data_IF_911141390831
#
_entry.id   IF_911141390831
#
_cell.length_a   1.000
_cell.length_b   1.000
_cell.length_c   1.000
_cell.angle_alpha   90.00
_cell.angle_beta   90.00
_cell.angle_gamma   90.00
#
_symmetry.space_group_name_H-M   'P 1'
#
loop_
_entity.id
_entity.type
_entity.pdbx_description
1 polymer ?
#
# COMPACT_ATOMS: atom_id res chain seq x y z
N UNK A 1 -53.84 42.74 -24.78
CA UNK A 1 -54.80 41.42 -25.56
C UNK A 1 -54.53 40.14 -24.15
N UNK A 2 -55.71 40.38 -23.79
CA UNK A 2 -55.91 39.25 -22.29
C UNK A 2 -57.19 38.28 -22.92
N UNK A 3 -56.92 36.59 -23.08
CA UNK A 3 -57.68 35.84 -22.67
C UNK A 3 -57.76 34.72 -21.88
N UNK A 4 -59.20 35.55 -21.66
CA UNK A 4 -59.87 34.70 -20.08
C UNK A 4 -59.77 32.96 -20.75
N UNK A 5 -59.65 31.82 -19.73
CA UNK A 5 -61.01 30.69 -19.95
C UNK A 5 -61.02 30.10 -19.05
N UNK A 6 -62.27 30.76 -18.09
CA UNK A 6 -62.99 29.85 -17.05
C UNK A 6 -62.69 28.15 -16.58
N UNK A 7 -62.98 28.20 -15.35
CA UNK A 7 -63.09 26.84 -14.52
C UNK A 7 -64.37 25.54 -14.90
N UNK A 8 -64.57 24.34 -14.80
CA UNK A 8 -65.74 23.50 -14.48
C UNK A 8 -65.04 21.99 -14.08
N UNK A 9 -65.44 21.84 -13.14
CA UNK A 9 -66.06 20.76 -12.74
C UNK A 9 -65.13 19.58 -11.61
N UNK A 10 -66.11 18.94 -10.81
CA UNK A 10 -65.99 18.39 -9.35
C UNK A 10 -66.10 16.63 -9.72
N UNK A 11 -65.83 16.13 -8.28
CA UNK A 11 -65.63 14.58 -8.51
C UNK A 11 -66.26 13.13 -8.67
N UNK A 12 -65.81 11.92 -8.94
CA UNK A 12 -66.43 10.86 -9.33
C UNK A 12 -66.12 10.05 -8.01
N UNK A 13 -67.36 9.39 -7.71
CA UNK A 13 -67.66 8.86 -6.51
C UNK A 13 -67.84 6.93 -7.36
N UNK A 14 -67.05 6.09 -6.94
CA UNK A 14 -67.53 4.56 -6.77
C UNK A 14 -67.50 4.25 -5.47
N UNK A 15 -68.71 3.81 -5.22
CA UNK A 15 -69.03 2.71 -3.88
C UNK A 15 -69.14 1.25 -4.91
N UNK A 16 -68.59 0.31 -4.25
CA UNK A 16 -68.59 -0.92 -4.53
C UNK A 16 -69.08 -2.18 -3.57
N UNK A 17 -69.82 -2.77 -3.02
CA UNK A 17 -70.23 -3.72 -2.40
C UNK A 17 -69.96 -4.03 -0.92
N UNK A 18 -70.34 -3.89 0.57
CA UNK A 18 -71.73 -5.08 0.79
C UNK A 18 -71.47 -6.50 0.73
N UNK A 19 -71.45 -7.16 1.66
CA UNK A 19 -71.92 -8.09 2.68
C UNK A 19 -71.88 -8.22 4.04
N UNK A 20 -73.26 -8.06 4.75
CA UNK A 20 -74.00 -9.27 4.66
C UNK A 20 -73.47 -9.83 6.34
N UNK A 21 -73.88 -10.44 7.19
CA UNK A 21 -75.59 -10.10 7.95
C UNK A 21 -75.05 -10.11 9.57
N UNK A 22 -76.88 -9.92 10.12
CA UNK A 22 -76.76 -11.05 11.30
C UNK A 22 -77.01 -9.87 12.75
N UNK A 23 -78.32 -9.11 12.60
CA UNK A 23 -78.71 -8.93 13.87
C UNK A 23 -79.29 -9.66 14.75
N UNK A 24 -78.70 -10.29 16.09
CA UNK A 24 -80.10 -10.48 17.51
C UNK A 24 -80.04 -9.21 18.10
N UNK A 25 -81.24 -8.82 18.38
CA UNK A 25 -82.02 -8.22 19.05
C UNK A 25 -82.15 -8.96 20.21
N UNK A 26 -81.49 -8.33 21.77
CA UNK A 26 -82.87 -9.05 22.86
C UNK A 26 -82.61 -7.25 23.99
N UNK A 27 -83.84 -6.90 24.53
CA UNK A 27 -84.35 -5.73 25.30
C UNK A 27 -83.56 -5.81 26.60
N UNK A 28 -83.29 -4.25 26.80
CA UNK A 28 -83.32 -3.99 28.05
C UNK A 28 -84.38 -4.57 29.27
N UNK A 29 -83.24 -4.21 30.56
CA UNK A 29 -84.33 -4.07 31.96
C UNK A 29 -83.35 -3.64 32.63
N UNK A 30 -83.87 -2.16 33.62
CA UNK A 30 -83.52 -1.80 34.30
C UNK A 30 -83.29 -2.27 35.82
N UNK A 31 -81.99 -1.78 36.71
CA UNK A 31 -82.01 -2.00 37.81
C UNK A 31 -80.47 -1.07 38.09
N UNK A 32 -81.13 0.23 39.04
CA UNK A 32 -80.64 1.02 39.98
C UNK A 32 -80.26 0.15 41.13
N UNK A 33 -78.80 -0.06 41.66
CA UNK A 33 -78.36 0.19 43.11
C UNK A 33 -77.26 0.60 43.28
N UNK A 34 -77.32 1.76 44.05
CA UNK A 34 -76.35 2.19 44.95
C UNK A 34 -76.15 1.23 45.91
N UNK A 35 -74.63 1.05 46.66
CA UNK A 35 -74.12 0.76 47.80
C UNK A 35 -72.97 1.16 48.28
N UNK A 36 -72.46 2.01 49.08
CA UNK A 36 -71.21 1.82 49.39
C UNK A 36 -71.20 0.45 50.66
N UNK A 37 -69.64 -0.12 50.33
CA UNK A 37 -68.87 0.04 51.92
C UNK A 37 -67.46 -0.38 51.34
N UNK A 38 -66.23 0.25 52.04
CA UNK A 38 -64.98 -0.52 52.18
C UNK A 38 -64.84 -2.06 52.15
N UNK A 39 -63.75 -2.50 51.90
CA UNK A 39 -62.70 -3.43 52.49
C UNK A 39 -61.53 -3.53 51.67
N UNK A 40 -60.35 -3.46 51.95
CA UNK A 40 -58.93 -3.94 51.67
C UNK A 40 -59.10 -5.23 51.05
N UNK A 41 -58.02 -5.54 50.01
CA UNK A 41 -57.38 -6.56 49.64
C UNK A 41 -56.02 -5.85 49.04
N UNK A 42 -54.72 -6.21 49.63
CA UNK A 42 -53.48 -6.33 48.81
C UNK A 42 -53.39 -7.76 48.47
N UNK A 43 -52.69 -7.16 47.25
CA UNK A 43 -52.53 -8.54 46.38
C UNK A 43 -50.90 -7.69 45.93
N UNK A 44 -49.90 -8.95 46.13
CA UNK A 44 -48.66 -8.62 45.54
C UNK A 44 -48.42 -9.19 44.26
N UNK A 45 -48.57 -8.42 43.50
CA UNK A 45 -47.51 -8.78 42.21
C UNK A 45 -46.52 -8.31 41.73
N UNK A 46 -45.70 -8.76 42.41
CA UNK A 46 -44.46 -9.01 41.45
C UNK A 46 -44.42 -9.41 39.88
N UNK A 47 -44.05 -8.66 39.44
CA UNK A 47 -43.62 -8.81 37.83
C UNK A 47 -43.28 -7.33 37.22
N UNK A 48 -42.02 -7.50 37.69
CA UNK A 48 -41.22 -6.44 36.59
C UNK A 48 -41.09 -6.43 34.98
N UNK A 49 -42.18 -5.52 34.59
CA UNK A 49 -41.94 -4.87 32.76
C UNK A 49 -40.72 -4.19 33.31
N UNK A 50 -40.02 -4.46 32.01
CA UNK A 50 -38.55 -3.30 32.54
C UNK A 50 -39.67 -1.89 32.10
N UNK A 51 -39.27 -0.80 32.56
CA UNK A 51 -39.98 0.39 32.42
C UNK A 51 -39.55 1.03 31.55
N UNK A 52 -39.82 1.25 30.28
CA UNK A 52 -38.59 2.01 29.25
C UNK A 52 -38.49 3.17 29.82
N UNK A 53 -36.88 3.54 29.61
CA UNK A 53 -36.45 4.64 29.60
C UNK A 53 -37.15 6.12 29.24
N UNK A 54 -38.05 6.66 30.32
CA UNK A 54 -39.11 7.50 29.37
C UNK A 54 -37.89 9.25 29.76
N UNK A 55 -37.62 9.03 28.37
CA UNK A 55 -36.85 10.37 27.89
C UNK A 55 -37.62 11.86 28.59
N UNK A 56 -39.37 11.81 29.70
CA UNK A 56 -39.95 13.07 29.43
C UNK A 56 -40.26 12.39 30.72
N UNK A 57 -39.19 12.00 32.18
CA UNK A 57 -39.03 11.60 33.30
C UNK A 57 -38.67 12.89 33.49
N UNK A 58 -39.13 13.49 34.02
CA UNK A 58 -38.53 15.19 34.66
C UNK A 58 -37.95 14.54 35.76
N UNK A 59 -36.89 14.84 36.58
CA UNK A 59 -36.69 14.68 37.95
C UNK A 59 -37.69 15.41 39.11
N UNK A 60 -38.08 15.00 39.87
CA UNK A 60 -38.59 15.63 40.61
C UNK A 60 -37.92 16.76 41.80
N UNK A 61 -38.42 17.98 41.43
CA UNK A 61 -37.82 19.58 41.82
C UNK A 61 -38.36 19.18 43.43
N UNK A 62 -37.00 19.32 44.03
CA UNK A 62 -36.59 19.54 45.76
C UNK A 62 -37.99 20.01 46.45
N UNK A 63 -38.33 19.53 47.41
CA UNK A 63 -39.02 20.37 48.10
C UNK A 63 -38.18 21.73 48.85
N UNK A 64 -38.55 23.08 48.71
CA UNK A 64 -38.62 23.83 49.64
C UNK A 64 -38.19 23.71 51.39
N UNK A 65 -37.15 23.66 51.87
CA UNK A 65 -36.96 23.71 53.46
C UNK A 65 -35.85 24.77 53.53
N UNK A 66 -36.20 25.35 54.80
CA UNK A 66 -35.22 26.52 55.42
C UNK A 66 -33.93 26.53 55.39
N UNK A 67 -33.42 24.98 55.21
CA UNK A 67 -31.94 25.16 54.88
C UNK A 67 -31.90 24.08 53.83
N UNK A 68 -31.30 23.82 52.78
CA UNK A 68 -30.67 23.13 51.62
C UNK A 68 -29.28 22.88 51.55
N UNK A 69 -28.63 21.37 51.44
CA UNK A 69 -27.33 21.40 50.33
C UNK A 69 -27.74 21.22 49.52
N UNK A 70 -26.76 22.31 48.40
CA UNK A 70 -26.54 22.48 46.79
C UNK A 70 -25.64 21.37 46.39
N UNK A 71 -25.72 20.23 45.57
CA UNK A 71 -24.49 19.30 45.40
C UNK A 71 -23.68 19.98 44.76
N UNK A 72 -22.68 19.63 44.76
CA UNK A 72 -21.68 20.03 43.89
C UNK A 72 -22.00 20.03 42.29
N UNK A 73 -21.71 20.82 41.05
CA UNK A 73 -21.91 20.96 39.74
C UNK A 73 -23.23 21.07 39.34
N UNK A 74 -24.01 21.58 40.50
CA UNK A 74 -25.68 21.83 40.40
C UNK A 74 -26.00 23.13 40.50
N UNK A 75 -27.10 24.11 39.89
CA UNK A 75 -27.40 24.57 39.67
C UNK A 75 -28.83 25.06 40.19
N UNK A 76 -29.04 25.38 41.45
CA UNK A 76 -30.68 25.64 41.50
C UNK A 76 -30.62 27.23 41.49
N UNK A 77 -31.98 27.23 40.27
CA UNK A 77 -32.75 28.34 40.40
C UNK A 77 -33.90 28.63 41.34
N UNK A 78 -34.12 29.93 42.28
CA UNK A 78 -34.86 30.24 43.21
C UNK A 78 -35.58 31.43 42.40
N UNK A 79 -37.34 31.18 42.46
CA UNK A 79 -37.80 32.11 41.72
C UNK A 79 -38.46 32.40 43.46
N UNK A 80 -38.92 33.91 43.40
CA UNK A 80 -39.73 34.66 44.92
C UNK A 80 -41.00 35.00 44.51
N UNK A 81 -41.83 34.35 44.80
CA UNK A 81 -43.24 34.61 44.17
C UNK A 81 -43.69 34.84 42.56
N UNK A 82 -42.93 34.06 42.22
CA UNK A 82 -42.86 33.63 40.43
C UNK A 82 -42.16 34.53 39.96
N UNK A 83 -41.00 34.80 40.66
CA UNK A 83 -39.49 36.06 39.69
C UNK A 83 -39.10 35.91 39.86
N UNK A 84 -37.40 35.23 39.11
CA UNK A 84 -36.45 35.03 39.43
C UNK A 84 -35.95 36.05 40.43
N UNK A 85 -35.01 35.50 41.73
CA UNK A 85 -34.66 35.89 42.52
C UNK A 85 -33.24 35.49 42.63
N UNK A 86 -32.64 34.18 42.26
CA UNK A 86 -31.10 34.17 42.50
C UNK A 86 -30.71 32.94 41.58
N UNK A 87 -29.24 32.20 42.04
CA UNK A 87 -29.01 31.07 41.47
C UNK A 87 -28.46 30.68 42.76
N UNK A 88 -28.32 29.48 43.03
CA UNK A 88 -27.66 29.03 44.34
C UNK A 88 -26.29 28.20 44.04
N UNK A 89 -25.26 28.51 44.37
CA UNK A 89 -23.99 28.16 44.30
C UNK A 89 -23.77 26.69 45.18
N UNK A 90 -22.85 25.75 44.39
CA UNK A 90 -22.92 24.57 45.36
C UNK A 90 -22.47 24.78 47.29
N UNK A 91 -23.08 24.65 47.93
CA UNK A 91 -22.90 24.47 49.75
C UNK A 91 -24.38 24.64 50.62
N UNK A 92 -24.09 25.45 51.27
CA UNK A 92 -25.58 25.53 52.20
C UNK A 92 -26.20 27.10 51.57
N UNK A 93 -26.98 26.49 51.19
CA UNK A 93 -28.09 28.01 51.03
C UNK A 93 -29.26 27.66 52.11
N UNK A 94 -29.47 28.75 52.27
CA UNK A 94 -31.05 29.13 53.22
C UNK A 94 -31.84 30.12 52.05
N UNK A 95 -32.84 29.24 52.33
CA UNK A 95 -34.19 29.39 51.67
C UNK A 95 -35.69 29.90 52.82
N UNK A 96 -36.12 30.96 51.96
CA UNK A 96 -37.36 31.19 53.16
C UNK A 96 -38.60 29.97 52.55
N UNK A 97 -39.04 29.48 53.50
CA UNK A 97 -39.98 28.34 53.28
C UNK A 97 -41.39 29.14 52.75
N UNK A 98 -42.86 28.70 51.63
CA UNK A 98 -43.25 29.85 51.73
C UNK A 98 -43.27 30.66 50.42
N UNK A 99 -42.23 31.48 50.56
CA UNK A 99 -41.99 32.60 49.71
C UNK A 99 -41.33 32.03 48.49
N UNK A 100 -39.61 31.60 48.68
CA UNK A 100 -38.81 30.93 47.97
C UNK A 100 -39.58 29.68 47.00
N UNK A 101 -39.15 29.50 45.83
CA UNK A 101 -39.15 28.38 45.02
C UNK A 101 -38.09 27.87 44.42
N UNK A 102 -37.66 26.30 44.48
CA UNK A 102 -36.63 25.82 43.64
C UNK A 102 -37.48 25.45 42.49
N UNK A 103 -37.44 26.23 41.03
CA UNK A 103 -37.90 26.41 40.17
C UNK A 103 -37.73 25.11 39.12
N UNK A 104 -36.59 25.41 38.87
CA UNK A 104 -35.38 24.86 38.34
C UNK A 104 -34.13 24.20 38.97
N UNK A 105 -33.30 22.90 38.73
CA UNK A 105 -32.26 22.35 38.62
C UNK A 105 -31.72 21.88 37.30
N UNK A 106 -30.10 22.60 37.28
CA UNK A 106 -29.54 22.10 36.16
C UNK A 106 -28.20 21.61 36.91
N UNK A 107 -27.53 20.91 35.66
CA UNK A 107 -26.59 20.06 36.30
C UNK A 107 -25.68 20.91 35.27
N UNK A 108 -24.70 21.15 35.93
CA UNK A 108 -23.17 21.72 35.03
C UNK A 108 -22.26 20.79 34.18
N UNK A 109 -22.51 19.63 34.85
CA UNK A 109 -21.78 18.50 34.32
C UNK A 109 -21.86 18.39 33.23
N UNK A 110 -21.05 17.88 31.97
CA UNK A 110 -20.96 17.74 31.25
C UNK A 110 -21.97 15.97 30.57
N UNK A 111 -22.54 16.44 29.57
CA UNK A 111 -23.27 15.30 28.91
C UNK A 111 -23.82 15.49 27.74
N UNK A 112 -23.73 13.35 27.42
CA UNK A 112 -23.91 13.41 26.10
C UNK A 112 -24.98 13.03 25.75
N UNK A 113 -25.87 13.61 24.83
CA UNK A 113 -27.13 13.39 24.22
C UNK A 113 -26.60 12.95 22.39
N UNK A 114 -27.19 11.80 22.37
CA UNK A 114 -27.57 10.70 21.31
C UNK A 114 -28.27 11.71 20.00
N UNK A 115 -27.76 11.66 19.08
CA UNK A 115 -28.83 12.49 18.11
C UNK A 115 -29.38 11.40 17.28
N UNK A 116 -30.42 11.14 17.09
CA UNK A 116 -30.97 9.91 16.05
C UNK A 116 -30.55 10.23 14.97
N UNK A 117 -30.38 8.94 14.14
CA UNK A 117 -29.60 8.46 12.79
C UNK A 117 -30.98 9.17 11.94
N UNK A 118 -30.57 10.49 10.80
CA UNK A 118 -31.68 10.98 9.93
C UNK A 118 -30.30 10.75 9.23
N UNK A 119 -31.51 10.52 7.55
CA UNK A 119 -31.13 11.17 6.39
C UNK A 119 -30.92 12.09 5.50
N UNK A 120 -29.85 12.32 5.23
CA UNK A 120 -28.97 13.73 4.26
C UNK A 120 -28.81 13.71 2.75
N UNK A 121 -29.34 14.45 2.04
CA UNK A 121 -28.42 14.40 0.87
C UNK A 121 -27.36 14.62 0.43
N UNK A 122 -25.82 14.73 0.03
CA UNK A 122 -24.99 15.15 -0.37
C UNK A 122 -24.50 16.04 -1.45
N UNK A 123 -24.00 17.21 -1.66
CA UNK A 123 -23.25 18.00 -3.36
C UNK A 123 -23.47 17.18 -4.09
N UNK A 124 -23.05 15.68 -4.41
CA UNK A 124 -23.17 14.93 -5.66
C UNK A 124 -24.61 14.04 -5.16
N UNK A 125 -25.71 14.34 -4.93
CA UNK A 125 -26.97 13.81 -5.04
C UNK A 125 -26.84 12.34 -3.99
N UNK A 126 -25.86 11.80 -3.21
CA UNK A 126 -26.32 10.82 -2.71
C UNK A 126 -26.60 11.19 -1.72
N UNK A 127 -27.73 10.06 -1.29
CA UNK A 127 -28.27 9.84 0.36
C UNK A 127 -27.74 9.23 1.13
N UNK A 128 -27.46 9.91 2.25
CA UNK A 128 -26.52 9.22 3.27
C UNK A 128 -26.98 8.98 4.95
N UNK A 129 -27.05 8.06 5.63
CA UNK A 129 -27.73 8.29 6.64
C UNK A 129 -26.50 8.19 7.75
N UNK A 130 -26.83 9.36 9.19
CA UNK A 130 -25.78 9.26 9.77
C UNK A 130 -26.40 10.05 11.00
N UNK A 131 -25.91 9.41 12.10
CA UNK A 131 -26.15 9.25 13.46
C UNK A 131 -24.36 9.67 13.95
N UNK A 132 -24.80 10.47 15.40
CA UNK A 132 -23.67 11.06 16.54
C UNK A 132 -24.03 11.54 17.96
N UNK A 133 -23.57 11.93 18.39
CA UNK A 133 -23.38 12.38 20.05
C UNK A 133 -22.67 13.44 20.07
N UNK A 134 -23.56 14.29 20.90
CA UNK A 134 -23.24 15.53 20.80
C UNK A 134 -22.84 15.99 22.70
N UNK A 135 -22.13 16.23 23.23
CA UNK A 135 -21.08 16.59 24.36
C UNK A 135 -21.99 18.00 24.63
N UNK A 136 -22.68 18.13 25.53
CA UNK A 136 -22.91 19.44 26.16
C UNK A 136 -22.78 19.64 28.05
N UNK A 137 -22.75 21.08 27.76
CA UNK A 137 -22.54 21.16 29.17
C UNK A 137 -22.86 22.70 29.23
N UNK A 138 -24.12 23.05 30.30
CA UNK A 138 -24.44 23.81 30.72
C UNK A 138 -23.61 24.98 31.76
N UNK A 139 -23.50 26.23 30.69
CA UNK A 139 -22.32 27.61 31.13
C UNK A 139 -23.58 28.72 32.24
N UNK A 140 -24.32 28.90 31.68
CA UNK A 140 -25.37 29.68 32.39
C UNK A 140 -26.69 29.18 32.77
N UNK A 141 -26.88 28.52 33.90
CA UNK A 141 -28.42 28.54 34.51
C UNK A 141 -29.39 28.88 33.79
N UNK A 142 -29.08 30.33 34.25
CA UNK A 142 -30.29 31.54 34.17
C UNK A 142 -30.72 31.26 33.00
N UNK A 143 -30.06 31.55 31.64
CA UNK A 143 -30.62 31.05 30.63
C UNK A 143 -31.12 30.19 30.02
N UNK A 144 -30.17 28.96 30.32
CA UNK A 144 -30.99 27.83 30.32
C UNK A 144 -32.24 27.22 31.23
N UNK A 145 -32.48 28.00 32.21
CA UNK A 145 -34.04 27.91 32.36
C UNK A 145 -34.93 28.62 31.56
N UNK A 146 -34.52 30.45 31.45
CA UNK A 146 -35.62 30.83 31.00
C UNK A 146 -35.44 31.24 29.69
N UNK A 147 -34.13 31.01 29.00
CA UNK A 147 -33.78 30.89 27.50
C UNK A 147 -34.77 30.65 26.53
N UNK A 148 -34.99 29.11 27.01
CA UNK A 148 -35.40 27.91 26.02
C UNK A 148 -36.01 27.01 26.63
N UNK A 149 -37.18 26.35 26.96
CA UNK A 149 -38.47 25.34 27.43
C UNK A 149 -37.32 24.47 27.95
N UNK A 150 -36.89 23.63 27.16
CA UNK A 150 -36.24 22.54 26.84
C UNK A 150 -34.73 22.81 26.29
N UNK A 151 -33.59 23.10 26.51
CA UNK A 151 -32.34 23.32 26.22
C UNK A 151 -31.72 21.86 25.26
N UNK A 152 -31.67 20.97 26.18
CA UNK A 152 -31.22 19.88 25.64
C UNK A 152 -32.09 19.38 24.35
N UNK A 153 -33.30 19.11 24.17
CA UNK A 153 -34.33 19.10 23.34
C UNK A 153 -33.98 19.56 22.13
N UNK A 154 -33.77 21.37 22.66
CA UNK A 154 -33.80 22.50 21.66
C UNK A 154 -32.25 22.39 20.52
N UNK A 155 -31.15 22.12 21.12
CA UNK A 155 -29.83 22.09 20.79
C UNK A 155 -29.73 20.68 19.48
N UNK A 156 -30.64 19.68 20.65
CA UNK A 156 -30.75 18.26 19.79
C UNK A 156 -31.09 18.41 18.67
N UNK A 157 -31.94 19.19 18.41
CA UNK A 157 -32.73 19.57 16.67
C UNK A 157 -32.07 20.61 15.98
N UNK A 158 -31.41 21.59 16.99
CA UNK A 158 -30.64 22.29 15.77
C UNK A 158 -29.39 21.43 15.32
N UNK A 159 -28.87 20.48 16.19
CA UNK A 159 -27.63 19.61 15.66
C UNK A 159 -28.40 18.67 14.38
N UNK A 160 -29.55 18.46 14.65
CA UNK A 160 -29.55 17.29 13.39
C UNK A 160 -29.89 18.75 12.40
N UNK A 161 -30.16 19.69 12.55
CA UNK A 161 -30.62 20.67 11.02
C UNK A 161 -29.52 20.70 10.90
N UNK A 162 -28.26 21.69 11.76
CA UNK A 162 -26.89 21.99 11.22
C UNK A 162 -26.19 20.91 10.80
N UNK A 163 -26.30 19.68 11.26
CA UNK A 163 -25.36 18.67 10.35
C UNK A 163 -26.24 18.16 9.43
N UNK A 164 -27.38 18.21 8.97
CA UNK A 164 -28.27 17.70 7.70
C UNK A 164 -27.68 19.14 6.12
N UNK A 165 -27.31 20.35 6.95
CA UNK A 165 -26.58 21.43 6.11
C UNK A 165 -25.81 21.55 6.14
N UNK A 166 -24.50 20.99 6.81
CA UNK A 166 -23.29 20.70 6.50
C UNK A 166 -22.92 19.64 5.36
N UNK A 167 -23.73 18.61 5.40
CA UNK A 167 -23.39 17.44 4.67
C UNK A 167 -23.90 17.81 3.55
N UNK A 168 -24.63 18.55 3.35
CA UNK A 168 -25.29 18.81 2.19
C UNK A 168 -24.43 20.16 0.97
N UNK A 169 -23.69 20.69 1.49
CA UNK A 169 -22.04 21.35 1.22
C UNK A 169 -21.14 20.32 0.54
N UNK A 170 -21.18 19.27 1.38
CA UNK A 170 -20.19 18.70 1.14
C UNK A 170 -20.51 17.18 0.19
N UNK A 171 -19.11 16.61 -0.81
CA UNK A 171 -19.44 15.54 -1.23
C UNK A 171 -19.01 14.15 -0.62
N UNK A 172 -19.61 13.28 -1.36
CA UNK A 172 -19.58 11.97 -0.50
C UNK A 172 -18.16 11.47 0.09
N UNK A 173 -16.86 11.82 -0.52
CA UNK A 173 -15.86 11.23 -0.42
C UNK A 173 -15.54 12.18 0.49
N UNK A 174 -15.51 13.70 0.44
CA UNK A 174 -15.39 14.36 1.38
C UNK A 174 -15.79 14.66 3.11
N UNK A 175 -17.48 13.91 3.08
CA UNK A 175 -17.95 13.54 4.01
C UNK A 175 -16.82 12.44 5.04
N UNK A 176 -16.63 11.23 4.17
CA UNK A 176 -16.07 10.28 4.32
C UNK A 176 -14.64 10.31 4.90
N UNK A 177 -13.67 11.40 4.30
CA UNK A 177 -12.34 10.94 4.36
C UNK A 177 -11.85 12.40 5.29
N UNK A 178 -13.11 13.47 5.71
CA UNK A 178 -12.59 15.03 6.21
C UNK A 178 -13.98 15.02 8.04
N UNK A 179 -13.82 13.90 8.37
CA UNK A 179 -14.78 13.70 9.25
C UNK A 179 -14.87 14.85 10.51
N UNK A 180 -13.53 14.70 10.77
CA UNK A 180 -12.73 15.38 12.13
C UNK A 180 -13.15 17.18 11.65
N UNK A 181 -12.57 17.70 10.23
CA UNK A 181 -13.20 18.94 10.05
C UNK A 181 -14.69 19.13 9.96
N UNK A 182 -15.38 18.31 9.63
CA UNK A 182 -17.21 18.52 9.76
C UNK A 182 -17.60 18.39 11.10
N UNK A 183 -16.84 17.57 12.37
CA UNK A 183 -17.17 17.74 13.56
C UNK A 183 -16.68 19.17 14.18
N UNK A 184 -15.85 20.02 13.19
CA UNK A 184 -15.57 21.25 14.02
C UNK A 184 -16.53 22.09 13.68
N UNK A 185 -16.23 22.09 12.08
CA UNK A 185 -17.53 22.79 11.59
C UNK A 185 -18.94 23.07 12.74
N UNK A 186 -19.80 21.86 12.53
CA UNK A 186 -20.61 21.35 12.83
C UNK A 186 -20.65 21.96 14.54
N UNK A 187 -19.92 21.70 15.29
CA UNK A 187 -19.56 22.54 16.89
C UNK A 187 -19.61 23.78 16.67
N UNK A 188 -18.67 24.55 15.72
CA UNK A 188 -18.86 25.79 15.66
C UNK A 188 -20.14 26.21 15.49
N UNK A 189 -21.03 25.71 14.47
CA UNK A 189 -22.37 26.32 14.12
C UNK A 189 -23.33 26.13 15.21
N UNK A 190 -23.27 25.27 16.05
CA UNK A 190 -23.83 24.99 16.98
C UNK A 190 -23.86 25.93 18.00
N UNK A 191 -22.64 26.15 18.87
CA UNK A 191 -22.47 27.24 19.41
C UNK A 191 -22.74 28.69 19.39
N UNK A 192 -22.94 28.82 17.89
CA UNK A 192 -23.21 30.34 17.85
C UNK A 192 -25.04 30.61 18.08
N UNK A 193 -25.36 29.44 17.84
CA UNK A 193 -27.08 29.58 18.56
C UNK A 193 -27.21 29.47 20.22
N UNK A 194 -26.40 28.37 20.32
CA UNK A 194 -26.10 28.18 21.99
C UNK A 194 -26.03 28.56 23.38
N UNK A 195 -25.39 29.66 22.52
CA UNK A 195 -24.65 30.68 23.92
C UNK A 195 -26.19 31.47 24.26
N UNK A 196 -27.33 31.64 23.58
CA UNK A 196 -28.72 32.60 23.58
C UNK A 196 -29.14 31.34 24.61
N UNK A 197 -28.92 30.17 24.88
CA UNK A 197 -29.74 29.36 25.74
C UNK A 197 -28.24 29.08 26.76
N UNK A 198 -27.97 29.73 27.57
CA UNK A 198 -26.96 29.34 27.81
C UNK A 198 -26.07 27.82 28.15
N UNK A 199 -26.31 27.00 27.12
CA UNK A 199 -25.44 26.23 26.69
C UNK A 199 -24.26 26.06 25.72
N UNK A 200 -23.12 25.30 25.97
CA UNK A 200 -22.27 25.06 25.03
C UNK A 200 -21.89 23.63 24.72
N UNK A 201 -21.94 23.83 23.41
CA UNK A 201 -21.10 22.27 22.74
C UNK A 201 -19.59 21.96 22.95
N UNK A 202 -19.20 21.39 23.51
CA UNK A 202 -17.57 20.96 23.94
C UNK A 202 -17.61 20.39 22.31
N UNK A 203 -18.12 19.45 21.95
CA UNK A 203 -17.86 18.57 20.75
C UNK A 203 -19.00 17.50 20.32
N UNK A 204 -19.31 17.87 18.71
CA UNK A 204 -20.13 16.94 17.92
C UNK A 204 -18.98 15.85 17.90
N UNK A 205 -19.44 14.68 17.92
CA UNK A 205 -18.95 13.17 17.19
C UNK A 205 -20.03 12.45 16.13
N UNK A 206 -19.52 12.62 15.21
CA UNK A 206 -20.61 11.59 14.42
C UNK A 206 -20.16 9.67 15.07
N UNK A 207 -21.09 9.29 14.99
CA UNK A 207 -21.08 7.84 15.36
C UNK A 207 -20.57 6.69 14.17
N UNK A 208 -21.59 6.82 13.20
CA UNK A 208 -21.73 5.96 11.71
C UNK A 208 -21.95 6.81 10.87
N UNK A 209 -21.78 6.65 9.52
CA UNK A 209 -22.17 6.81 8.07
C UNK A 209 -22.71 6.08 7.29
N UNK A 210 -23.94 5.56 7.10
CA UNK A 210 -24.17 4.98 6.38
C UNK A 210 -24.30 5.42 4.67
N UNK A 211 -23.61 4.84 3.95
CA UNK A 211 -24.37 4.95 2.63
C UNK A 211 -24.82 3.42 1.70
N UNK A 212 -25.89 3.94 0.79
CA UNK A 212 -25.94 2.52 -0.08
C UNK A 212 -24.91 1.80 -0.69
N UNK A 213 -25.28 1.04 -0.46
CA UNK A 213 -23.85 -0.18 -1.05
C UNK A 213 -23.70 -0.29 -2.30
N UNK A 214 -24.51 0.17 -3.25
CA UNK A 214 -24.73 0.11 -5.01
C UNK A 214 -23.29 1.11 -4.88
N UNK A 215 -23.38 2.72 -3.90
CA UNK A 215 -23.05 3.90 -4.74
C UNK A 215 -20.80 3.68 -4.07
N UNK A 216 -21.07 2.81 -2.93
CA UNK A 216 -19.79 2.27 -2.05
C UNK A 216 -19.38 0.89 -2.68
N UNK A 217 -19.69 0.20 -3.68
CA UNK A 217 -19.34 -0.62 -4.48
C UNK A 217 -18.62 -0.63 -5.74
N UNK A 218 -19.35 0.60 -6.30
CA UNK A 218 -19.17 2.05 -7.60
C UNK A 218 -17.81 2.60 -7.16
N UNK A 219 -17.74 3.03 -6.32
CA UNK A 219 -16.88 3.79 -5.64
C UNK A 219 -15.50 3.00 -5.46
N UNK A 220 -15.42 1.86 -4.32
CA UNK A 220 -14.09 0.58 -4.62
C UNK A 220 -14.02 0.61 -5.97
N UNK A 221 -15.02 0.05 -7.13
CA UNK A 221 -14.12 -0.07 -8.62
C UNK A 221 -13.58 0.53 -8.58
N UNK A 222 -14.14 2.30 -8.70
CA UNK A 222 -13.43 2.98 -9.36
C UNK A 222 -11.88 3.34 -8.54
N UNK A 223 -11.97 3.08 -7.40
CA UNK A 223 -10.11 3.37 -6.71
C UNK A 223 -9.66 1.99 -6.87
N UNK A 224 -9.98 0.83 -7.17
CA UNK A 224 -9.12 0.05 -7.13
C UNK A 224 -9.10 -0.02 -9.24
N UNK A 225 -9.50 0.50 -9.85
CA UNK A 225 -9.44 0.93 -11.58
C UNK A 225 -8.24 1.32 -11.39
N UNK A 226 -8.57 2.81 -10.46
CA UNK A 226 -7.13 3.86 -10.57
C UNK A 226 -5.92 3.39 -9.96
N UNK A 227 -5.91 2.32 -9.04
CA UNK A 227 -5.15 2.14 -8.38
C UNK A 227 -4.35 0.76 -9.53
N UNK A 228 -5.23 0.17 -9.79
CA UNK A 228 -4.31 -0.72 -10.84
C UNK A 228 -3.49 -0.16 -11.86
N UNK A 229 -4.33 0.93 -12.46
CA UNK A 229 -3.89 1.87 -13.44
C UNK A 229 -2.33 2.43 -12.97
N UNK A 230 -2.39 3.18 -11.73
CA UNK A 230 -1.15 3.79 -11.68
C UNK A 230 -0.39 2.40 -11.14
N UNK A 231 -0.68 1.26 -10.85
CA UNK A 231 0.31 0.43 -10.51
C UNK A 231 1.18 0.03 -11.99
N UNK A 232 0.30 -0.01 -12.76
CA UNK A 232 0.52 -0.42 -14.05
C UNK A 232 1.18 0.29 -14.79
N UNK A 233 1.14 1.59 -14.43
CA UNK A 233 1.94 2.87 -15.07
C UNK A 233 3.44 2.65 -14.67
N UNK A 234 3.10 2.66 -13.19
CA UNK A 234 4.09 2.70 -12.27
C UNK A 234 5.42 1.50 -12.79
N UNK A 235 4.70 -0.11 -12.83
CA UNK A 235 5.61 -1.10 -13.27
C UNK A 235 6.40 -0.83 -14.89
N UNK A 236 5.83 -0.19 -15.48
CA UNK A 236 6.19 0.17 -17.25
C UNK A 236 7.02 0.77 -17.09
N UNK A 237 6.86 1.59 -16.06
CA UNK A 237 8.42 2.72 -16.03
C UNK A 237 9.20 2.36 -15.41
N UNK A 238 9.11 1.44 -14.39
CA UNK A 238 9.96 0.66 -13.56
C UNK A 238 11.07 -0.15 -14.61
N UNK A 239 10.07 -0.68 -15.26
CA UNK A 239 10.65 -1.72 -16.67
C UNK A 239 11.43 -1.30 -17.60
N UNK A 240 11.20 0.12 -17.91
CA UNK A 240 11.74 0.77 -18.99
C UNK A 240 13.11 1.14 -18.15
N UNK A 241 13.35 1.73 -17.16
CA UNK A 241 14.14 2.56 -16.07
C UNK A 241 15.24 1.08 -15.61
N UNK A 242 14.68 -0.32 -15.46
CA UNK A 242 15.53 -1.25 -15.30
C UNK A 242 16.60 -1.64 -16.69
N UNK A 243 15.65 -1.67 -17.89
CA UNK A 243 16.56 -1.85 -19.21
C UNK A 243 17.40 -0.99 -19.45
N UNK A 244 16.97 0.55 -18.65
CA UNK A 244 17.77 1.23 -19.32
C UNK A 244 18.83 1.14 -18.30
N UNK A 245 19.18 1.11 -17.19
CA UNK A 245 20.28 0.84 -16.42
C UNK A 245 20.82 -0.90 -16.60
N UNK A 246 20.27 -1.72 -17.30
CA UNK A 246 21.26 -3.04 -17.72
C UNK A 246 21.40 -2.67 -18.86
N UNK A 247 21.39 -2.00 -19.85
CA UNK A 247 22.21 -1.85 -21.47
C UNK A 247 23.54 -0.90 -21.07
N UNK A 248 23.12 0.36 -19.63
CA UNK A 248 23.93 1.47 -19.51
C UNK A 248 25.36 0.73 -19.02
N UNK A 249 24.71 -0.30 -17.70
CA UNK A 249 25.86 -0.87 -16.83
C UNK A 249 26.49 -1.98 -18.31
N UNK A 250 25.88 -2.65 -18.88
CA UNK A 250 26.77 -3.80 -20.08
C UNK A 250 27.77 -2.93 -21.38
N UNK A 251 27.52 -1.40 -21.68
CA UNK A 251 27.88 -0.84 -22.07
C UNK A 251 29.16 -0.64 -21.70
N UNK A 252 28.89 -0.06 -20.23
CA UNK A 252 30.37 0.62 -19.56
C UNK A 252 31.13 -0.77 -18.84
N UNK A 253 30.50 -2.13 -18.83
CA UNK A 253 31.52 -3.03 -18.66
C UNK A 253 32.02 -3.42 -19.94
N UNK A 254 31.68 -3.29 -20.96
CA UNK A 254 32.13 -3.73 -22.36
C UNK A 254 33.84 -2.70 -22.54
N UNK A 255 32.97 -1.19 -22.30
CA UNK A 255 34.44 -0.26 -22.03
C UNK A 255 34.96 -0.74 -21.46
N UNK A 256 35.12 -0.81 -20.07
CA UNK A 256 35.69 -0.69 -18.97
C UNK A 256 37.11 -2.44 -18.96
N UNK A 257 36.28 -3.34 -19.95
CA UNK A 257 36.92 -4.69 -20.25
C UNK A 257 38.14 -4.02 -21.45
N UNK A 258 37.26 -3.49 -22.46
CA UNK A 258 38.28 -3.17 -23.64
C UNK A 258 39.48 -1.98 -23.30
N UNK A 259 39.17 -1.20 -22.50
CA UNK A 259 40.34 -0.07 -21.15
C UNK A 259 41.45 -1.11 -20.69
N UNK A 260 40.92 -1.67 -19.79
CA UNK A 260 41.63 -3.00 -19.34
C UNK A 260 42.76 -3.95 -19.67
N UNK A 261 42.23 -4.98 -21.11
CA UNK A 261 42.89 -5.05 -22.12
C UNK A 261 44.29 -4.81 -22.64
N UNK A 262 43.59 -3.52 -23.13
CA UNK A 262 44.10 -2.14 -23.64
C UNK A 262 45.45 -1.95 -22.58
N UNK A 263 45.50 -1.97 -21.17
CA UNK A 263 46.28 -1.70 -20.21
C UNK A 263 47.34 -2.44 -20.13
N UNK A 264 46.04 -4.45 -20.15
CA UNK A 264 47.43 -5.48 -19.85
C UNK A 264 47.99 -5.59 -21.13
N UNK A 265 47.67 -5.59 -22.43
CA UNK A 265 48.56 -5.46 -23.46
C UNK A 265 49.96 -4.51 -23.22
N UNK A 266 49.81 -2.90 -22.94
CA UNK A 266 50.57 -2.32 -22.63
C UNK A 266 51.76 -2.31 -21.68
N UNK A 267 50.93 -3.34 -20.28
CA UNK A 267 51.96 -3.57 -19.42
C UNK A 267 52.79 -4.58 -19.50
N UNK A 268 52.34 -5.32 -20.70
CA UNK A 268 52.82 -6.94 -21.24
C UNK A 268 53.86 -6.28 -22.19
N UNK A 269 53.72 -5.89 -22.81
CA UNK A 269 54.85 -5.19 -23.82
C UNK A 269 56.19 -4.21 -23.17
N UNK A 270 55.96 -3.75 -22.40
CA UNK A 270 56.65 -2.48 -21.65
C UNK A 270 57.22 -3.60 -20.91
N UNK A 271 56.83 -4.55 -20.31
CA UNK A 271 56.84 -5.43 -19.26
C UNK A 271 58.55 -6.44 -20.09
N UNK A 272 58.35 -6.99 -21.03
CA UNK A 272 58.94 -7.99 -21.88
C UNK A 272 59.95 -6.21 -22.96
N UNK A 273 59.81 -5.56 -23.02
CA UNK A 273 60.61 -4.45 -23.63
C UNK A 273 61.91 -4.41 -22.31
N UNK A 274 61.54 -4.33 -20.90
CA UNK A 274 62.44 -3.94 -20.04
C UNK A 274 62.79 -5.54 -19.70
N UNK A 275 62.52 -6.60 -19.64
CA UNK A 275 63.11 -7.60 -19.78
C UNK A 275 64.34 -7.68 -20.57
N UNK A 276 63.79 -7.68 -21.97
CA UNK A 276 64.92 -7.41 -22.97
C UNK A 276 66.07 -6.75 -22.35
N UNK A 277 66.18 -5.40 -22.53
CA UNK A 277 66.59 -4.19 -21.54
C UNK A 277 67.48 -4.96 -20.59
N UNK A 278 66.99 -5.67 -19.56
CA UNK A 278 67.79 -5.78 -18.56
C UNK A 278 68.64 -7.10 -19.12
N UNK A 279 67.86 -8.10 -19.71
CA UNK A 279 68.71 -9.13 -20.41
C UNK A 279 70.17 -8.54 -21.37
N UNK A 280 69.58 -7.60 -22.48
CA UNK A 280 70.88 -7.17 -22.71
C UNK A 280 72.10 -6.37 -22.31
N UNK A 281 71.52 -5.66 -21.30
CA UNK A 281 72.70 -4.90 -20.57
C UNK A 281 73.36 -5.80 -19.79
N UNK A 282 72.95 -6.88 -19.13
CA UNK A 282 73.40 -8.12 -18.32
C UNK A 282 74.22 -8.68 -18.94
N UNK A 283 74.29 -8.80 -20.79
CA UNK A 283 74.71 -9.41 -21.46
C UNK A 283 76.18 -8.46 -21.68
N UNK A 284 75.82 -7.33 -21.86
CA UNK A 284 76.66 -6.48 -22.42
C UNK A 284 78.33 -6.36 -21.38
N UNK A 285 77.37 -5.92 -20.25
CA UNK A 285 78.39 -6.41 -18.52
C UNK A 285 78.99 -7.34 -18.30
N UNK A 286 78.52 -8.89 -19.17
CA UNK A 286 78.81 -9.76 -18.89
C UNK A 286 80.28 -10.39 -20.14
N UNK A 287 79.95 -9.72 -21.32
CA UNK A 287 80.90 -9.51 -22.19
C UNK A 287 81.99 -8.18 -21.91
N UNK A 288 81.77 -7.16 -21.59
CA UNK A 288 82.50 -6.16 -21.02
C UNK A 288 83.44 -6.76 -19.87
N UNK A 289 83.18 -7.13 -18.57
CA UNK A 289 83.76 -8.29 -17.53
C UNK A 289 84.41 -9.00 -18.62
N UNK A 290 84.09 -9.95 -19.33
CA UNK A 290 85.24 -11.26 -20.11
C UNK A 290 85.77 -10.28 -20.78
N UNK A 291 85.73 -9.24 -21.80
CA UNK A 291 86.93 -8.36 -22.57
C UNK A 291 87.89 -7.68 -21.38
N UNK A 292 87.15 -7.43 -19.85
CA UNK A 292 88.65 -6.56 -19.21
C UNK A 292 89.15 -7.90 -18.81
N UNK A 293 89.14 -9.19 -18.15
CA UNK A 293 89.69 -10.63 -18.16
C UNK A 293 90.97 -11.13 -19.33
N UNK A 294 90.59 -10.72 -20.14
CA UNK A 294 91.44 -10.79 -21.53
C UNK A 294 92.77 -9.87 -21.52
N UNK A 295 91.46 -8.53 -21.45
CA UNK A 295 92.96 -7.55 -21.21
C UNK A 295 93.88 -7.41 -20.22
N UNK A 296 93.38 -8.57 -19.06
CA UNK A 296 94.18 -8.53 -18.03
C UNK A 296 95.60 -9.85 -18.06
N UNK A 297 95.64 -10.61 -19.05
CA UNK A 297 96.58 -11.44 -19.34
C UNK A 297 96.40 -12.63 -18.69
N UNK A 298 95.62 -13.21 -17.70
CA UNK A 298 95.65 -14.39 -17.75
C UNK A 298 95.60 -15.50 -18.96
N UNK A 299 96.40 -16.41 -18.71
CA UNK A 299 96.91 -17.45 -19.67
C UNK A 299 95.56 -18.54 -19.65
N UNK A 300 94.11 -18.68 -19.49
CA UNK A 300 92.91 -18.82 -19.61
C UNK A 300 91.65 -18.13 -19.90
N UNK A 301 92.48 -16.87 -20.81
CA UNK A 301 91.08 -16.51 -21.09
C UNK A 301 90.54 -16.87 -22.88
N UNK A 302 91.63 -17.23 -23.70
CA UNK A 302 91.07 -17.89 -25.04
C UNK A 302 90.57 -19.27 -24.67
N UNK A 303 90.92 -20.04 -23.62
CA UNK A 303 90.15 -21.30 -23.41
C UNK A 303 88.70 -21.27 -22.44
N UNK A 304 88.33 -20.05 -21.85
CA UNK A 304 86.98 -19.50 -21.63
C UNK A 304 86.05 -19.09 -22.55
N UNK A 305 86.47 -18.27 -23.65
CA UNK A 305 85.81 -18.11 -24.75
C UNK A 305 84.98 -19.35 -25.48
N UNK A 306 86.39 -20.12 -26.02
CA UNK A 306 86.22 -21.31 -27.17
C UNK A 306 84.94 -22.45 -25.70
N UNK A 307 85.10 -22.43 -24.88
CA UNK A 307 83.98 -23.70 -23.54
C UNK A 307 82.82 -22.76 -23.90
N UNK A 308 82.83 -21.19 -23.67
CA UNK A 308 81.54 -20.42 -23.73
C UNK A 308 80.76 -20.70 -25.03
N UNK A 309 81.68 -20.92 -26.55
CA UNK A 309 80.80 -20.96 -27.60
C UNK A 309 80.59 -22.49 -27.61
N UNK A 310 81.09 -23.50 -27.39
CA UNK A 310 80.78 -24.54 -26.99
C UNK A 310 79.69 -24.81 -25.98
N UNK A 311 79.49 -24.21 -25.32
CA UNK A 311 78.15 -24.39 -24.36
C UNK A 311 76.93 -23.62 -24.97
N UNK A 312 76.95 -22.69 -25.82
CA UNK A 312 76.00 -21.57 -26.48
C UNK A 312 75.93 -22.48 -27.91
N UNK A 313 76.68 -23.57 -27.73
CA UNK A 313 76.23 -24.66 -28.91
C UNK A 313 75.59 -25.96 -28.74
N UNK A 314 75.83 -26.39 -27.40
CA UNK A 314 75.20 -27.31 -27.03
C UNK A 314 73.50 -27.22 -26.72
N UNK A 315 73.55 -25.70 -26.29
CA UNK A 315 72.47 -25.09 -25.24
C UNK A 315 71.53 -25.18 -26.64
N UNK A 316 71.96 -24.19 -28.11
CA UNK A 316 71.06 -24.32 -29.41
C UNK A 316 70.80 -25.75 -29.71
N UNK A 317 71.84 -26.56 -29.75
CA UNK A 317 71.47 -28.45 -30.21
C UNK A 317 70.17 -28.51 -29.16
N UNK A 318 70.14 -28.34 -27.86
CA UNK A 318 69.49 -28.98 -26.95
C UNK A 318 68.04 -28.34 -27.06
N UNK A 319 67.65 -27.05 -27.27
CA UNK A 319 66.37 -26.49 -27.94
C UNK A 319 66.03 -27.13 -28.71
N UNK A 320 67.00 -27.17 -30.18
CA UNK A 320 66.31 -27.63 -31.45
C UNK A 320 66.05 -29.04 -31.26
N UNK A 321 66.50 -29.78 -29.98
CA UNK A 321 65.92 -31.06 -29.79
C UNK A 321 64.55 -30.99 -29.40
N UNK A 322 64.19 -29.90 -28.84
CA UNK A 322 63.30 -30.59 -27.68
C UNK A 322 61.60 -29.67 -28.73
N UNK A 323 62.23 -28.86 -29.12
CA UNK A 323 60.99 -27.89 -30.36
C UNK A 323 60.60 -28.85 -31.79
N UNK A 324 61.33 -29.77 -31.77
CA UNK A 324 61.50 -30.45 -33.40
C UNK A 324 61.15 -32.29 -32.63
N UNK A 325 59.90 -32.65 -33.44
CA UNK A 325 59.96 -33.91 -32.89
C UNK A 325 60.59 -34.69 -34.25
N UNK A 326 61.26 -34.46 -34.44
CA UNK A 326 62.18 -35.51 -35.83
C UNK A 326 63.11 -34.46 -35.89
N UNK A 327 64.29 -35.19 -35.33
CA UNK A 327 65.83 -34.92 -35.23
C UNK A 327 66.30 -35.71 -36.67
N UNK A 328 66.58 -36.09 -37.88
CA UNK A 328 67.02 -36.44 -38.66
C UNK A 328 68.77 -36.15 -38.47
N UNK A 329 69.10 -36.92 -37.86
CA UNK A 329 70.91 -37.12 -37.98
C UNK A 329 71.31 -37.31 -39.15
N UNK A 330 71.91 -36.93 -40.20
CA UNK A 330 72.31 -37.26 -41.28
C UNK A 330 73.20 -38.28 -40.85
N UNK A 331 73.59 -39.39 -41.22
CA UNK A 331 74.85 -40.30 -40.97
C UNK A 331 76.18 -40.17 -42.09
N UNK A 332 76.23 -39.12 -42.52
CA UNK A 332 77.46 -38.59 -43.17
C UNK A 332 77.67 -36.96 -43.04
N UNK A 333 78.62 -36.29 -42.08
CA UNK A 333 78.75 -35.07 -41.51
C UNK A 333 79.26 -34.42 -42.57
N UNK A 334 79.88 -34.66 -43.87
CA UNK A 334 80.80 -34.23 -44.26
C UNK A 334 80.29 -33.22 -45.84
N UNK A 335 78.41 -33.48 -46.08
CA UNK A 335 78.01 -33.12 -47.30
C UNK A 335 76.97 -32.45 -47.07
N UNK A 336 77.87 -30.65 -47.13
CA UNK A 336 76.45 -29.71 -46.22
C UNK A 336 75.57 -29.36 -47.93
N UNK A 337 75.70 -29.91 -48.84
CA UNK A 337 74.78 -29.66 -50.39
C UNK A 337 73.34 -30.80 -50.46
N UNK A 338 73.51 -31.78 -49.58
CA UNK A 338 72.79 -33.14 -49.36
C UNK A 338 71.67 -32.55 -48.28
N UNK A 339 72.28 -31.89 -47.56
CA UNK A 339 71.07 -31.38 -46.36
C UNK A 339 70.17 -30.34 -47.04
N UNK A 340 71.04 -29.31 -47.77
CA UNK A 340 70.08 -28.24 -48.08
C UNK A 340 69.04 -28.82 -49.47
N UNK A 341 69.42 -30.07 -50.42
CA UNK A 341 68.22 -30.57 -50.92
C UNK A 341 67.41 -31.01 -50.52
N UNK A 342 67.70 -32.17 -49.42
CA UNK A 342 66.24 -32.64 -48.40
C UNK A 342 65.55 -31.87 -47.94
N UNK A 343 66.59 -30.77 -47.15
CA UNK A 343 65.43 -30.22 -46.34
C UNK A 343 64.45 -29.23 -47.13
N UNK A 344 64.44 -28.45 -48.74
CA UNK A 344 63.76 -27.92 -49.63
C UNK A 344 62.66 -28.56 -49.84
N UNK A 345 63.10 -30.13 -50.08
CA UNK A 345 62.17 -31.61 -50.73
C UNK A 345 60.81 -31.96 -49.77
N UNK A 346 61.27 -31.42 -48.13
CA UNK A 346 60.27 -31.43 -47.23
C UNK A 346 59.31 -30.31 -46.87
N UNK A 347 59.61 -29.60 -47.75
CA UNK A 347 59.16 -27.99 -47.71
C UNK A 347 58.08 -28.16 -48.59
N UNK A 348 58.50 -28.53 -49.55
CA UNK A 348 57.58 -28.84 -51.19
C UNK A 348 56.28 -29.80 -50.56
N UNK A 349 56.43 -30.42 -49.35
CA UNK A 349 55.41 -31.94 -49.40
C UNK A 349 54.83 -31.33 -48.62
N UNK A 350 55.36 -30.88 -47.30
CA UNK A 350 54.14 -30.33 -46.36
C UNK A 350 53.06 -29.18 -46.78
N UNK A 351 53.42 -28.17 -48.16
CA UNK A 351 52.19 -27.50 -48.36
C UNK A 351 51.48 -27.56 -49.22
N UNK A 352 51.75 -29.12 -49.61
CA UNK A 352 50.54 -30.07 -50.51
C UNK A 352 49.63 -31.03 -49.84
N UNK A 353 50.07 -31.49 -48.17
CA UNK A 353 49.31 -31.91 -47.84
C UNK A 353 48.12 -31.17 -47.12
N UNK A 354 48.73 -29.69 -46.49
CA UNK A 354 47.89 -28.89 -45.83
C UNK A 354 46.94 -28.17 -46.72
N UNK A 355 47.07 -28.07 -48.48
CA UNK A 355 46.39 -27.65 -49.67
C UNK A 355 45.23 -28.99 -49.75
N UNK A 356 45.69 -30.06 -49.66
CA UNK A 356 44.44 -31.36 -49.31
C UNK A 356 43.57 -31.74 -48.36
N UNK A 357 44.11 -31.24 -46.86
CA UNK A 357 42.99 -31.42 -45.95
C UNK A 357 42.03 -30.08 -46.34
N UNK A 358 42.58 -28.69 -46.52
CA UNK A 358 41.66 -27.84 -46.44
C UNK A 358 40.73 -28.22 -47.93
N UNK A 359 40.84 -28.54 -48.98
CA UNK A 359 40.21 -28.88 -49.73
C UNK A 359 38.84 -30.28 -49.81
N UNK A 360 39.25 -30.64 -48.98
CA UNK A 360 38.33 -31.74 -48.60
C UNK A 360 37.25 -31.81 -47.77
N UNK A 361 37.41 -30.61 -46.94
CA UNK A 361 36.35 -30.07 -45.69
C UNK A 361 35.89 -29.32 -46.74
N UNK A 362 35.53 -29.48 -47.90
CA UNK A 362 34.32 -28.18 -48.96
C UNK A 362 34.04 -28.95 -49.54
N UNK A 363 33.86 -30.11 -49.75
CA UNK A 363 33.22 -30.88 -51.14
C UNK A 363 32.17 -31.95 -50.61
N UNK A 364 32.25 -32.49 -48.85
CA UNK A 364 30.72 -33.53 -48.83
C UNK A 364 30.21 -33.19 -48.08
N UNK A 365 28.35 -32.33 -48.66
CA UNK A 365 27.45 -32.58 -47.49
C UNK A 365 26.41 -33.66 -47.50
N UNK A 366 26.19 -34.34 -46.14
CA UNK A 366 25.08 -35.19 -45.96
C UNK A 366 24.77 -35.22 -44.47
N UNK A 367 23.78 -35.13 -44.34
CA UNK A 367 22.63 -34.88 -43.52
C UNK A 367 22.85 -35.93 -42.45
N UNK A 368 22.25 -35.78 -40.79
CA UNK A 368 21.43 -36.26 -39.55
C UNK A 368 21.53 -37.97 -39.64
N UNK A 369 21.62 -38.26 -38.53
CA UNK A 369 20.69 -39.53 -37.93
C UNK A 369 21.53 -40.78 -37.15
N UNK A 370 21.19 -40.88 -36.18
CA UNK A 370 21.05 -41.94 -35.00
C UNK A 370 22.05 -42.88 -34.68
N UNK A 371 22.82 -43.07 -33.72
CA UNK A 371 23.07 -44.11 -32.28
C UNK A 371 23.79 -45.54 -32.84
N UNK A 372 24.81 -45.42 -31.49
CA UNK A 372 24.75 -46.58 -30.70
C UNK A 372 25.61 -46.43 -29.48
N UNK A 373 24.98 -46.77 -28.59
CA UNK A 373 25.42 -46.70 -27.13
C UNK A 373 26.70 -47.64 -27.00
N UNK A 374 26.94 -47.22 -25.91
CA UNK A 374 27.07 -48.07 -24.37
C UNK A 374 27.99 -47.14 -23.67
N UNK A 375 28.46 -46.99 -22.31
CA UNK A 375 29.40 -46.99 -20.63
C UNK A 375 29.18 -45.89 -19.84
N UNK A 376 27.71 -45.72 -19.21
CA UNK A 376 27.54 -45.34 -17.90
C UNK A 376 28.79 -45.87 -17.01
N UNK A 377 28.66 -45.32 -15.67
CA UNK A 377 28.07 -44.42 -14.47
C UNK A 377 28.79 -43.44 -13.79
N UNK A 378 27.73 -42.76 -12.68
CA UNK A 378 27.32 -42.02 -11.88
C UNK A 378 27.22 -40.63 -12.01
N UNK A 379 26.49 -39.97 -11.24
CA UNK A 379 25.45 -40.18 -10.19
C UNK A 379 24.47 -38.73 -9.91
N UNK A 380 23.32 -38.69 -9.33
CA UNK A 380 22.27 -38.12 -8.87
C UNK A 380 22.33 -36.38 -9.29
N UNK A 381 20.73 -35.67 -9.64
CA UNK A 381 19.69 -35.99 -9.06
C UNK A 381 19.03 -35.20 -9.63
N UNK A 382 17.69 -35.13 -8.94
CA UNK A 382 16.25 -34.31 -9.60
C UNK A 382 14.71 -34.26 -10.54
N UNK A 383 14.36 -35.09 -10.10
CA UNK A 383 12.59 -34.95 -10.78
C UNK A 383 12.13 -34.14 -11.34
N UNK A 384 11.50 -34.57 -12.31
CA UNK A 384 10.12 -33.19 -12.98
C UNK A 384 9.16 -34.86 -13.86
N UNK A 385 7.90 -34.49 -13.57
CA UNK A 385 6.72 -35.06 -13.80
C UNK A 385 6.83 -34.68 -15.58
N UNK A 386 5.89 -36.17 -16.41
CA UNK A 386 5.27 -36.12 -17.64
C UNK A 386 4.15 -35.53 -17.73
N UNK A 387 3.53 -34.23 -18.44
CA UNK A 387 2.22 -34.15 -18.51
C UNK A 387 2.11 -33.15 -19.59
N UNK A 388 2.87 -32.67 -19.67
CA UNK A 388 2.64 -31.14 -20.71
C UNK A 388 2.74 -30.97 -22.46
N UNK A 389 3.56 -32.21 -22.83
CA UNK A 389 3.89 -32.07 -24.05
C UNK A 389 2.42 -33.04 -24.55
N UNK A 390 0.93 -33.28 -24.57
CA UNK A 390 0.25 -33.62 -25.46
C UNK A 390 -0.88 -32.80 -25.08
N UNK A 391 -0.87 -31.79 -24.63
CA UNK A 391 -1.76 -31.21 -24.44
C UNK A 391 -1.49 -29.67 -25.43
N UNK A 392 -0.21 -29.06 -25.86
CA UNK A 392 0.20 -28.50 -26.95
C UNK A 392 -0.03 -29.07 -28.63
N UNK A 393 0.06 -30.40 -28.65
CA UNK A 393 -0.14 -30.97 -29.84
C UNK A 393 -1.69 -30.91 -30.26
N UNK A 394 -2.53 -31.23 -28.88
CA UNK A 394 -4.30 -31.35 -29.56
C UNK A 394 -4.58 -29.31 -29.63
N UNK A 395 -3.70 -28.71 -29.36
CA UNK A 395 -4.15 -27.08 -29.22
C UNK A 395 -3.77 -26.94 -30.69
N UNK A 396 -2.59 -27.28 -31.61
CA UNK A 396 -2.31 -27.14 -32.47
C UNK A 396 -3.40 -27.58 -33.64
N UNK A 397 -3.80 -28.52 -33.76
CA UNK A 397 -4.68 -29.21 -34.61
C UNK A 397 -6.31 -28.92 -34.91
N UNK A 398 -6.25 -28.68 -33.55
CA UNK A 398 -7.88 -28.00 -33.51
C UNK A 398 -7.65 -26.57 -34.57
N UNK A 399 -6.61 -25.93 -34.26
CA UNK A 399 -6.48 -24.80 -35.13
C UNK A 399 -6.60 -24.65 -36.91
N UNK A 400 -6.01 -25.72 -37.50
CA UNK A 400 -6.07 -25.99 -38.67
C UNK A 400 -7.27 -26.54 -39.63
N UNK A 401 -8.71 -26.60 -38.26
CA UNK A 401 -9.68 -27.42 -38.91
C UNK A 401 -10.93 -26.15 -38.94
N UNK A 402 -10.59 -24.70 -38.83
CA UNK A 402 -11.60 -23.66 -39.15
C UNK A 402 -11.47 -22.59 -40.11
#
# INVERSE_FOLDING_TARGET
MPLTRTALRAPQSRLITAAAAAAITARSITARRSFTTTNHALLPSSFGSPVLPSYFSKPRLPANTVVRFVPQQTAWIVERMGKFNRILDPGLAILVPFIDRIAYVKSLKEVAIEIPSQSAITADNVTLELDGVLFTRVFDAYKASYGVEDAEYAISQLAQTTMRSEIGQLTLDHVLKERAALNTNITAAINDAAEAWGVTCLRYEIRDIHAPGAVVEAMHRQVTAERSKRAEILESEGQRQSAINIAEGKKQSVILASEALRAERINEADGEAEAIRLKATATAQGIDAVSESILKGDAGAQAAVSLRVAEKYVDAFGKLARESTAVVVPGNVGDISGMIATGLSVFGKVGQAQAQTMAKSLVEPKKEGSETETGTPSELDGQVKPGVKETVLESFNQAAKR
#
